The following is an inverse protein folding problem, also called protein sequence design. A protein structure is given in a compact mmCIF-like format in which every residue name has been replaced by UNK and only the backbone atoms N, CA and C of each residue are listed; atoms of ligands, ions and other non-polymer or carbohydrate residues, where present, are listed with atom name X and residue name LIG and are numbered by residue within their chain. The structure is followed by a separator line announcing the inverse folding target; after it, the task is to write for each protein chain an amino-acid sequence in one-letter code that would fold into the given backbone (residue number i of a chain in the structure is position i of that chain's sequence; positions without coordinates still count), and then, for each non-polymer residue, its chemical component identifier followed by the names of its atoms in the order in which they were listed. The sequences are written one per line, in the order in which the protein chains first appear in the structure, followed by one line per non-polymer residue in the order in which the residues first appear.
data_IF_466359040246
#
_entry.id   IF_466359040246
#
_cell.length_a   1.000
_cell.length_b   1.000
_cell.length_c   1.000
_cell.angle_alpha   90.00
_cell.angle_beta   90.00
_cell.angle_gamma   90.00
#
_symmetry.space_group_name_H-M   'P 1'
#
loop_
_entity.id
_entity.type
_entity.pdbx_description
1 polymer ?
#
# COMPACT_ATOMS: atom_id res chain seq x y z
N UNK A 1 -42.76 -10.26 -6.55
CA UNK A 1 -42.70 -9.97 -5.98
C UNK A 1 -40.98 -10.21 -5.18
N UNK A 2 -40.44 -10.16 -5.49
CA UNK A 2 -39.19 -11.32 -5.21
C UNK A 2 -37.89 -10.09 -5.74
N UNK A 3 -38.02 -9.34 -7.07
CA UNK A 3 -36.81 -8.47 -6.96
C UNK A 3 -36.91 -6.80 -6.69
N UNK A 4 -37.94 -6.72 -5.97
CA UNK A 4 -37.97 -5.49 -5.25
C UNK A 4 -37.37 -5.19 -4.40
N UNK A 5 -37.69 -6.99 -3.36
CA UNK A 5 -37.09 -6.87 -1.93
C UNK A 5 -34.94 -6.74 -2.05
N UNK A 6 -34.60 -7.46 -2.82
CA UNK A 6 -33.19 -7.51 -3.87
C UNK A 6 -32.77 -6.71 -3.89
N UNK A 7 -33.31 -5.79 -4.52
CA UNK A 7 -32.91 -4.25 -4.80
C UNK A 7 -32.74 -3.24 -4.00
N UNK A 8 -33.88 -3.29 -2.98
CA UNK A 8 -33.79 -2.48 -1.83
C UNK A 8 -32.76 -3.00 -0.21
N UNK A 9 -32.55 -4.23 -0.24
CA UNK A 9 -31.16 -4.77 0.16
C UNK A 9 -29.72 -4.47 -0.21
N UNK A 10 -30.16 -4.68 -2.18
CA UNK A 10 -28.48 -3.93 -2.23
C UNK A 10 -28.39 -2.49 -2.36
N UNK A 11 -29.55 -1.45 -2.55
CA UNK A 11 -29.17 -0.12 -2.14
C UNK A 11 -28.62 -0.31 -0.76
N UNK A 12 -29.30 -0.61 0.58
CA UNK A 12 -29.25 -0.64 1.68
C UNK A 12 -27.75 -0.80 2.10
N UNK A 13 -27.00 -2.07 1.01
CA UNK A 13 -25.50 -2.56 1.44
C UNK A 13 -24.82 -1.91 0.75
N UNK A 14 -25.26 -0.97 -0.70
CA UNK A 14 -24.26 0.52 -1.15
C UNK A 14 -24.32 1.59 -0.43
N UNK A 15 -25.08 1.98 -0.01
CA UNK A 15 -25.33 2.89 1.26
C UNK A 15 -24.31 2.66 2.53
N UNK A 16 -24.58 1.85 3.13
CA UNK A 16 -23.56 1.20 4.12
C UNK A 16 -22.24 1.15 3.96
N UNK A 17 -21.77 0.67 2.59
CA UNK A 17 -20.39 0.89 1.96
C UNK A 17 -20.05 2.15 1.71
N UNK A 18 -20.75 2.68 1.22
CA UNK A 18 -20.80 4.73 0.74
C UNK A 18 -20.25 5.29 1.96
N UNK A 19 -20.98 4.84 3.23
CA UNK A 19 -20.86 5.36 4.57
C UNK A 19 -19.32 4.68 5.37
N UNK A 20 -19.24 3.72 5.02
CA UNK A 20 -17.59 3.26 5.48
C UNK A 20 -16.37 3.55 4.42
N UNK A 21 -16.50 3.85 3.44
CA UNK A 21 -15.68 4.60 2.40
C UNK A 21 -15.97 6.17 2.60
N UNK A 22 -16.82 6.86 2.83
CA UNK A 22 -17.08 8.43 3.32
C UNK A 22 -16.70 8.45 4.68
N UNK A 23 -16.37 8.31 5.33
CA UNK A 23 -16.06 8.17 6.46
C UNK A 23 -14.81 8.84 6.18
N UNK A 24 -14.27 10.43 6.33
CA UNK A 24 -12.64 10.88 5.95
C UNK A 24 -11.97 9.56 7.05
N UNK A 25 -10.91 8.86 6.37
CA UNK A 25 -10.20 8.40 7.18
C UNK A 25 -9.43 10.12 7.64
N UNK A 26 -9.80 10.46 9.16
CA UNK A 26 -9.05 11.82 9.44
C UNK A 26 -7.71 11.03 10.18
N UNK A 27 -6.93 11.31 8.95
CA UNK A 27 -5.48 11.22 8.86
C UNK A 27 -5.00 12.68 9.52
N UNK A 28 -5.68 13.30 10.14
CA UNK A 28 -5.33 14.90 11.00
C UNK A 28 -4.74 14.26 12.16
N UNK A 29 -3.61 13.82 12.13
CA UNK A 29 -2.79 13.65 13.05
C UNK A 29 -2.54 14.25 14.06
N UNK A 30 -2.64 14.17 15.47
CA UNK A 30 -2.25 14.92 16.04
C UNK A 30 -0.58 15.93 15.71
N UNK A 31 -1.19 16.93 15.52
CA UNK A 31 0.22 17.44 15.09
C UNK A 31 0.60 18.58 16.36
N UNK A 32 1.02 17.43 17.32
CA UNK A 32 1.70 18.30 18.44
C UNK A 32 2.84 19.17 17.38
N UNK A 33 2.89 20.62 18.07
CA UNK A 33 3.83 21.62 17.82
C UNK A 33 5.23 21.21 18.68
N UNK A 34 6.12 19.93 17.95
CA UNK A 34 7.10 19.80 18.06
C UNK A 34 8.42 20.96 18.73
N UNK A 35 8.69 21.22 19.63
CA UNK A 35 10.00 22.06 19.98
C UNK A 35 10.91 21.86 19.09
N UNK A 36 12.04 22.84 19.04
CA UNK A 36 12.97 22.79 17.99
C UNK A 36 13.89 21.57 18.39
N UNK A 37 14.54 21.08 20.06
CA UNK A 37 14.95 20.28 20.64
C UNK A 37 14.25 18.61 19.90
N UNK A 38 13.15 18.42 20.08
CA UNK A 38 12.10 17.62 19.34
C UNK A 38 12.41 17.29 18.34
N UNK A 39 12.13 18.17 17.47
CA UNK A 39 12.20 18.44 16.14
C UNK A 39 13.71 17.73 15.96
N UNK A 40 15.20 17.99 16.59
CA UNK A 40 16.28 17.23 15.76
C UNK A 40 16.03 15.85 16.35
N UNK A 41 16.00 15.44 17.39
CA UNK A 41 15.57 14.15 18.27
C UNK A 41 15.06 13.52 17.32
N UNK A 42 14.03 13.98 16.57
CA UNK A 42 12.79 13.03 15.92
C UNK A 42 13.77 12.83 14.48
N UNK A 43 14.17 13.89 14.07
CA UNK A 43 15.28 13.67 12.60
C UNK A 43 15.85 12.69 12.75
N UNK A 44 16.91 12.70 13.63
CA UNK A 44 18.12 11.50 14.26
C UNK A 44 17.53 10.31 14.42
N UNK A 45 16.36 10.19 14.91
CA UNK A 45 15.66 8.73 15.61
C UNK A 45 15.46 8.07 13.57
N UNK A 46 14.59 9.38 12.97
CA UNK A 46 14.40 8.92 11.54
C UNK A 46 15.32 8.44 10.70
N UNK A 47 16.60 9.41 10.60
CA UNK A 47 17.68 8.26 10.16
C UNK A 47 18.06 7.37 10.66
N UNK A 48 18.46 6.95 12.04
CA UNK A 48 18.88 5.90 12.21
C UNK A 48 17.43 4.65 11.61
N UNK A 49 16.61 5.30 11.61
CA UNK A 49 15.32 4.19 10.95
C UNK A 49 16.00 3.93 9.74
N UNK A 50 16.17 4.49 8.96
CA UNK A 50 16.54 4.87 7.27
C UNK A 50 17.62 4.10 6.82
N UNK A 51 18.63 3.89 8.02
CA UNK A 51 20.17 3.12 7.85
C UNK A 51 19.46 1.66 8.09
N UNK A 52 18.71 1.69 9.20
CA UNK A 52 18.10 -0.16 9.58
C UNK A 52 17.15 -0.12 8.32
N UNK A 53 16.23 0.12 7.92
CA UNK A 53 15.75 -0.64 6.72
C UNK A 53 16.26 -0.98 5.52
N UNK A 54 18.04 -0.01 5.61
CA UNK A 54 18.57 -0.43 4.32
C UNK A 54 19.33 -1.43 4.57
N UNK A 55 20.35 -1.61 6.00
CA UNK A 55 20.52 -2.73 6.62
C UNK A 55 19.83 -3.86 6.10
N UNK A 56 18.34 -4.07 6.49
CA UNK A 56 17.38 -5.40 6.29
C UNK A 56 17.50 -5.41 5.11
N UNK A 57 16.85 -4.22 4.15
CA UNK A 57 16.71 -5.07 3.16
C UNK A 57 18.15 -5.70 2.34
N UNK A 58 18.61 -5.13 2.37
CA UNK A 58 20.37 -5.93 2.08
C UNK A 58 20.58 -7.49 2.42
N UNK A 59 19.93 -7.87 4.04
CA UNK A 59 20.28 -8.81 4.64
C UNK A 59 19.32 -9.61 3.36
N UNK A 60 17.93 -9.37 3.69
CA UNK A 60 16.46 -10.30 2.81
C UNK A 60 17.36 -10.36 1.90
N UNK A 61 17.74 -9.83 1.19
CA UNK A 61 17.83 -9.56 -0.48
C UNK A 61 19.39 -10.59 -0.57
N UNK A 62 20.11 -10.91 0.09
CA UNK A 62 20.89 -11.93 0.09
C UNK A 62 20.55 -13.02 0.34
N UNK A 63 19.36 -13.49 1.56
CA UNK A 63 19.54 -14.64 1.96
C UNK A 63 18.70 -15.19 0.86
N UNK A 64 17.86 -14.25 0.33
CA UNK A 64 16.71 -14.72 -1.20
C UNK A 64 17.43 -15.28 -1.65
N UNK A 65 19.00 -14.76 -2.10
CA UNK A 65 19.54 -15.54 -3.64
C UNK A 65 20.00 -16.53 -3.00
N UNK A 66 20.78 -16.76 -1.60
CA UNK A 66 21.65 -18.21 -1.01
C UNK A 66 20.47 -19.31 -0.92
N UNK A 67 19.10 -18.82 -0.44
CA UNK A 67 18.56 -19.85 0.23
C UNK A 67 17.34 -20.84 -0.42
N UNK A 68 17.22 -20.37 -2.07
CA UNK A 68 16.56 -20.86 -2.95
C UNK A 68 15.12 -21.31 -2.27
N UNK A 69 14.53 -20.34 -1.27
CA UNK A 69 13.47 -20.60 -0.49
C UNK A 69 12.44 -20.95 -1.28
N UNK A 70 11.86 -22.33 -0.40
CA UNK A 70 10.00 -22.39 -0.68
C UNK A 70 9.27 -21.95 -0.94
N UNK A 71 8.26 -21.96 -1.77
CA UNK A 71 7.34 -21.06 -3.20
C UNK A 71 6.51 -20.02 -1.74
N UNK A 72 6.33 -20.66 -0.57
CA UNK A 72 5.61 -19.15 0.63
C UNK A 72 6.12 -18.94 1.27
N UNK A 73 7.46 -19.06 1.88
CA UNK A 73 8.51 -18.30 2.70
C UNK A 73 9.23 -17.44 1.21
N UNK A 74 9.51 -17.62 0.22
CA UNK A 74 9.87 -16.91 -0.71
C UNK A 74 8.89 -15.42 -1.14
N UNK A 75 7.90 -16.15 -1.20
CA UNK A 75 6.59 -14.91 -1.63
C UNK A 75 6.24 -13.76 -0.42
N UNK A 76 6.53 -14.20 0.94
CA UNK A 76 6.49 -13.05 2.12
C UNK A 76 7.97 -12.61 1.97
N UNK A 77 8.81 -13.08 1.92
CA UNK A 77 10.43 -12.07 1.46
C UNK A 77 10.08 -11.60 0.57
N UNK A 78 9.60 -12.06 -0.63
CA UNK A 78 9.59 -11.07 -1.77
C UNK A 78 8.60 -9.50 -1.99
N UNK A 79 7.65 -9.94 -0.57
CA UNK A 79 6.55 -8.78 -0.43
C UNK A 79 7.02 -7.95 0.74
N UNK A 80 8.03 -9.02 1.27
CA UNK A 80 8.51 -7.62 2.28
C UNK A 80 9.76 -6.99 1.46
N UNK A 81 10.71 -7.28 1.08
CA UNK A 81 11.49 -7.01 -0.06
C UNK A 81 11.09 -5.71 -0.99
N UNK A 82 9.75 -5.81 -1.39
CA UNK A 82 8.85 -4.87 -2.16
C UNK A 82 8.83 -3.63 -1.03
N UNK A 83 8.11 -3.60 0.12
CA UNK A 83 7.68 -2.81 0.51
C UNK A 83 8.84 -2.30 1.36
N UNK A 84 10.12 -2.48 1.46
CA UNK A 84 11.53 -2.27 1.91
C UNK A 84 11.96 -1.26 0.59
N UNK A 85 11.63 -2.02 -0.33
CA UNK A 85 12.71 -1.24 -1.75
C UNK A 85 11.82 0.19 -1.53
N UNK A 86 10.58 0.67 -1.24
CA UNK A 86 9.59 1.91 -1.52
C UNK A 86 10.11 2.85 -0.49
N UNK A 87 11.22 2.28 0.85
CA UNK A 87 10.96 3.03 1.86
C UNK A 87 13.20 2.83 2.21
N UNK A 88 14.14 2.47 0.97
CA UNK A 88 15.46 2.37 0.81
C UNK A 88 16.02 3.74 0.13
N UNK A 89 17.26 4.04 0.01
CA UNK A 89 17.51 5.01 -1.09
C UNK A 89 17.50 4.81 -2.79
N UNK A 90 17.11 5.22 -3.48
CA UNK A 90 16.86 4.86 -4.88
C UNK A 90 18.47 4.13 -5.41
N UNK A 91 17.91 2.45 -6.23
CA UNK A 91 19.34 1.75 -6.56
C UNK A 91 19.10 1.95 -7.97
N UNK A 92 19.56 2.79 -9.03
CA UNK A 92 19.03 2.29 -10.60
C UNK A 92 20.17 1.48 -10.81
N UNK A 93 21.40 1.57 -10.51
CA UNK A 93 21.93 0.26 -10.90
C UNK A 93 22.18 -0.93 -10.72
N UNK A 94 21.38 -1.18 -9.41
CA UNK A 94 20.54 -2.56 -9.27
C UNK A 94 19.67 -3.35 -9.52
N UNK A 95 19.87 -4.05 -10.55
CA UNK A 95 18.71 -5.24 -10.95
C UNK A 95 17.80 -5.93 -10.13
N UNK A 96 17.96 -6.36 -8.59
CA UNK A 96 17.22 -6.62 -7.95
C UNK A 96 15.84 -5.58 -7.62
N UNK A 97 16.92 -4.29 -7.21
CA UNK A 97 15.82 -3.49 -6.55
C UNK A 97 14.98 -2.56 -8.00
N UNK A 98 15.42 -2.68 -9.21
CA UNK A 98 14.37 -2.47 -10.66
C UNK A 98 13.43 -3.23 -10.61
N UNK A 99 13.86 -4.41 -10.21
CA UNK A 99 13.02 -5.73 -10.51
C UNK A 99 11.67 -5.65 -9.55
N UNK A 100 11.82 -4.65 -8.18
CA UNK A 100 10.94 -5.15 -7.02
C UNK A 100 10.69 -3.60 -7.15
N UNK A 101 11.08 -2.82 -7.86
CA UNK A 101 10.45 -1.32 -8.11
C UNK A 101 9.67 -1.72 -8.95
N UNK A 102 9.67 -2.05 -10.34
CA UNK A 102 8.52 -2.51 -11.41
C UNK A 102 7.12 -2.96 -11.07
N UNK A 103 7.56 -4.16 -9.85
CA UNK A 103 6.52 -4.98 -9.11
C UNK A 103 5.78 -4.00 -8.53
N UNK A 104 6.18 -2.95 -7.84
CA UNK A 104 5.42 -1.70 -6.97
C UNK A 104 4.52 -0.51 -7.90
N UNK A 105 5.22 -0.05 -9.01
CA UNK A 105 4.59 0.67 -10.39
C UNK A 105 3.41 -0.37 -10.47
N UNK A 106 3.29 -1.54 -10.99
CA UNK A 106 2.25 -2.73 -11.21
C UNK A 106 1.86 -2.76 -10.55
N UNK A 107 1.75 -3.06 -9.15
CA UNK A 107 0.79 -3.11 -8.06
C UNK A 107 -0.44 -1.94 -8.48
N UNK A 108 0.78 -0.60 -8.07
CA UNK A 108 -0.17 0.60 -7.88
C UNK A 108 -0.51 1.00 -9.55
N UNK A 109 -0.34 0.61 -10.15
CA UNK A 109 -1.49 0.78 -11.50
C UNK A 109 -2.37 -0.30 -11.92
N UNK A 110 -2.51 -1.16 -11.11
CA UNK A 110 -3.36 -2.39 -11.22
C UNK A 110 -4.44 -1.41 -10.41
N UNK A 111 -4.24 -0.95 -8.99
CA UNK A 111 -4.84 -0.39 -7.97
C UNK A 111 -5.78 0.51 -8.35
N UNK A 112 -5.10 1.53 -9.24
CA UNK A 112 -5.57 3.00 -9.61
C UNK A 112 -6.54 2.03 -10.94
N UNK A 113 -6.30 1.22 -11.77
CA UNK A 113 -7.16 0.58 -12.95
C UNK A 113 -8.29 0.22 -12.40
N UNK A 114 -7.64 -0.63 -11.60
CA UNK A 114 -8.91 -1.35 -10.81
C UNK A 114 -10.03 -0.26 -9.86
N UNK A 115 -9.83 0.91 -9.07
CA UNK A 115 -10.78 1.44 -8.93
C UNK A 115 -11.23 2.50 -9.62
N UNK A 116 -10.50 2.84 -11.42
CA UNK A 116 -11.58 3.68 -12.34
C UNK A 116 -12.28 2.72 -12.63
N UNK A 117 -11.96 1.23 -13.27
CA UNK A 117 -12.77 0.26 -13.44
C UNK A 117 -14.53 -0.05 -12.42
N UNK A 118 -13.80 0.11 -11.45
CA UNK A 118 -15.50 0.03 -10.63
C UNK A 118 -15.79 1.08 -10.45
N UNK A 119 -15.36 2.49 -10.00
CA UNK A 119 -15.68 3.39 -10.39
C UNK A 119 -17.01 3.94 -11.81
N UNK A 120 -16.76 3.60 -12.66
CA UNK A 120 -17.24 3.55 -14.11
C UNK A 120 -18.60 2.71 -13.73
N UNK A 121 -18.04 1.19 -13.71
CA UNK A 121 -19.26 0.24 -13.35
C UNK A 121 -20.41 0.95 -12.49
N UNK A 122 -19.67 1.20 -11.04
CA UNK A 122 -21.00 1.90 -10.36
C UNK A 122 -21.44 2.93 -10.83
N UNK A 123 -20.97 4.11 -11.59
CA UNK A 123 -21.75 5.17 -12.46
C UNK A 123 -22.34 4.69 -13.33
N UNK A 124 -22.39 4.20 -14.04
CA UNK A 124 -23.04 3.23 -15.40
C UNK A 124 -24.40 2.72 -14.50
N UNK A 125 -24.64 1.82 -13.44
CA UNK A 125 -25.62 1.22 -12.51
C UNK A 125 -26.41 2.40 -12.29
N UNK A 126 -25.71 3.60 -11.68
CA UNK A 126 -26.25 4.53 -11.52
C UNK A 126 -27.16 5.25 -12.19
N UNK A 127 -26.43 5.68 -13.34
CA UNK A 127 -27.12 6.37 -14.55
C UNK A 127 -28.03 5.71 -15.35
N UNK A 128 -28.26 4.69 -15.49
CA UNK A 128 -29.45 3.13 -16.20
C UNK A 128 -30.30 3.44 -14.93
N UNK A 129 -30.70 4.41 -14.36
CA UNK A 129 -32.26 4.30 -13.08
C UNK A 129 -32.83 5.30 -12.92
#
# INVERSE_FOLDING_TARGET
MRGQAMATALRQAARRAAEAFGRPLSWAGISQELTPDQKKDALIRLAIIQVRKEELYNQISAWHEEYCLEERLGNKNVRLLKQLSEHVEPRPEDHRWRRRQRSVYYNRFLEYAGAVFIGTLVGDAWSSQ
#
